data_IF_967830096555
#
_entry.id   IF_967830096555
#
_cell.length_a   1.000
_cell.length_b   1.000
_cell.length_c   1.000
_cell.angle_alpha   90.00
_cell.angle_beta   90.00
_cell.angle_gamma   90.00
#
_symmetry.space_group_name_H-M   'P 1'
#
loop_
_entity.id
_entity.type
_entity.pdbx_description
1 polymer ?
#
# COMPACT_ATOMS: atom_id res chain seq x y z
N UNK A 1 -30.66 -22.07 -9.66
CA UNK A 1 -30.34 -21.61 -8.96
C UNK A 1 -29.58 -21.62 -7.81
N UNK A 2 -28.23 -21.22 -9.23
CA UNK A 2 -26.83 -22.05 -9.02
C UNK A 2 -26.47 -21.03 -7.72
N UNK A 3 -25.92 -21.66 -6.46
CA UNK A 3 -25.27 -20.36 -5.29
C UNK A 3 -24.07 -19.88 -5.84
N UNK A 4 -24.00 -19.13 -5.82
CA UNK A 4 -22.58 -18.38 -6.08
C UNK A 4 -21.96 -19.02 -4.70
N UNK A 5 -20.70 -19.45 -4.94
CA UNK A 5 -19.86 -19.53 -4.06
C UNK A 5 -18.97 -18.86 -4.07
N UNK A 6 -19.18 -17.86 -3.05
CA UNK A 6 -18.28 -16.78 -3.09
C UNK A 6 -16.67 -17.09 -3.21
N UNK A 7 -16.22 -16.77 -4.40
CA UNK A 7 -15.06 -17.26 -4.58
C UNK A 7 -13.63 -16.51 -3.53
N UNK A 8 -13.46 -17.39 -2.50
CA UNK A 8 -12.78 -16.81 -1.57
C UNK A 8 -11.21 -16.59 -2.19
N UNK A 9 -11.17 -15.58 -2.66
CA UNK A 9 -9.76 -14.68 -3.68
C UNK A 9 -9.31 -14.59 -2.44
N UNK A 10 -7.66 -15.36 -2.33
CA UNK A 10 -6.50 -15.47 -1.85
C UNK A 10 -5.98 -13.34 -2.11
N UNK A 11 -6.62 -12.57 -0.76
CA UNK A 11 -6.16 -11.02 -1.02
C UNK A 11 -4.50 -11.19 -0.36
N UNK A 12 -3.92 -10.21 -1.07
CA UNK A 12 -2.47 -9.94 -0.97
C UNK A 12 -2.62 -9.24 0.03
N UNK A 13 -1.90 -9.48 1.14
CA UNK A 13 -2.09 -7.91 2.05
C UNK A 13 -1.30 -6.56 1.16
N UNK A 14 -2.30 -5.54 1.47
CA UNK A 14 -1.77 -4.43 1.49
C UNK A 14 -1.97 -3.87 -0.03
N UNK A 15 -2.57 -5.07 -0.98
CA UNK A 15 -3.13 -4.88 -2.49
C UNK A 15 -3.90 -3.94 -2.93
N UNK A 16 -4.87 -3.37 -2.05
CA UNK A 16 -5.56 -1.72 -2.21
C UNK A 16 -4.54 -0.41 -1.89
N UNK A 17 -3.47 -0.58 -1.28
CA UNK A 17 -2.20 0.39 -1.48
C UNK A 17 -1.56 0.55 -2.31
N UNK A 18 -0.87 -0.77 -2.45
CA UNK A 18 -0.02 -1.12 -3.32
C UNK A 18 -0.24 -0.85 -4.85
N UNK A 19 -1.29 -1.72 -4.96
CA UNK A 19 -1.24 -1.73 -6.47
C UNK A 19 -1.24 -0.73 -6.86
N UNK A 20 -2.70 0.42 -6.44
CA UNK A 20 -2.96 1.74 -7.02
C UNK A 20 -1.94 2.62 -7.16
N UNK A 21 -1.02 2.80 -6.45
CA UNK A 21 0.15 3.17 -6.52
C UNK A 21 1.13 3.34 -7.35
N UNK A 22 1.30 1.40 -7.75
CA UNK A 22 2.22 1.07 -8.60
C UNK A 22 1.55 1.56 -9.75
N UNK A 23 0.28 1.29 -10.24
CA UNK A 23 -0.17 1.75 -11.09
C UNK A 23 -0.20 4.04 -11.73
N UNK A 24 0.20 4.59 -10.12
CA UNK A 24 0.45 5.67 -10.73
C UNK A 24 1.84 5.81 -10.68
N UNK A 25 2.67 5.40 -10.52
CA UNK A 25 4.10 5.17 -10.95
C UNK A 25 4.35 4.59 -12.56
N UNK A 26 3.52 3.57 -13.10
CA UNK A 26 3.37 3.02 -14.60
C UNK A 26 2.65 4.14 -15.21
N UNK A 27 1.95 5.39 -15.26
CA UNK A 27 1.31 5.96 -15.30
C UNK A 27 2.36 7.66 -15.54
N UNK A 28 3.12 7.73 -14.64
CA UNK A 28 4.15 8.37 -14.49
C UNK A 28 5.31 8.64 -15.31
N UNK A 29 5.27 7.07 -15.37
CA UNK A 29 6.28 6.28 -16.87
C UNK A 29 6.01 6.20 -17.84
N UNK A 30 4.62 7.24 -18.06
CA UNK A 30 4.19 6.60 -19.89
C UNK A 30 4.28 5.14 -19.94
N UNK A 31 4.03 4.31 -19.64
CA UNK A 31 3.78 2.78 -19.83
C UNK A 31 2.40 2.88 -20.19
N UNK A 32 1.95 1.70 -21.21
CA UNK A 32 1.00 2.11 -21.65
C UNK A 32 0.08 0.31 -21.03
N UNK A 33 -0.45 0.84 -20.53
CA UNK A 33 -1.56 0.36 -19.42
C UNK A 33 -2.94 0.69 -19.80
N UNK A 34 -3.58 0.25 -19.52
CA UNK A 34 -5.76 0.65 -19.66
C UNK A 34 -5.90 1.40 -18.55
N UNK A 35 -5.12 2.41 -18.04
CA UNK A 35 -5.87 3.44 -16.89
C UNK A 35 -6.92 3.53 -16.67
N UNK A 36 -8.04 3.28 -17.60
CA UNK A 36 -9.28 3.69 -18.15
C UNK A 36 -10.63 2.44 -17.85
N UNK A 37 -10.27 1.73 -17.59
CA UNK A 37 -10.84 0.58 -16.61
C UNK A 37 -12.09 0.71 -15.55
N UNK A 38 -13.43 0.41 -15.36
CA UNK A 38 -13.56 0.75 -14.24
C UNK A 38 -13.14 0.82 -13.50
N UNK A 39 -12.67 -1.21 -12.85
CA UNK A 39 -11.55 -1.99 -12.29
C UNK A 39 -10.59 -0.97 -11.17
N UNK A 40 -9.89 0.14 -12.47
CA UNK A 40 -8.72 0.58 -11.79
C UNK A 40 -9.64 1.91 -11.02
N UNK A 41 -10.70 2.65 -11.32
CA UNK A 41 -11.23 3.73 -10.54
C UNK A 41 -11.96 2.97 -9.47
N UNK A 42 -12.14 2.05 -9.59
CA UNK A 42 -12.68 1.44 -8.11
C UNK A 42 -11.49 0.95 -7.17
N UNK A 43 -9.86 0.69 -7.64
CA UNK A 43 -9.18 0.28 -6.84
C UNK A 43 -8.71 1.62 -6.43
N UNK A 44 -8.80 2.56 -7.23
CA UNK A 44 -8.11 3.95 -7.09
C UNK A 44 -8.99 4.89 -5.43
N UNK A 45 -10.38 4.57 -5.35
CA UNK A 45 -11.58 4.69 -4.93
C UNK A 45 -11.00 3.89 -3.51
N UNK A 46 -11.14 2.38 -3.73
CA UNK A 46 -10.87 1.91 -2.23
C UNK A 46 -9.48 2.14 -1.60
N UNK A 47 -8.50 2.47 -2.55
CA UNK A 47 -7.25 3.03 -1.71
C UNK A 47 -7.63 4.23 -1.03
N UNK A 48 -7.79 5.42 -1.57
CA UNK A 48 -8.91 6.35 -0.70
C UNK A 48 -9.23 6.48 0.60
N UNK A 49 -10.18 5.22 -0.02
CA UNK A 49 -11.13 5.19 1.46
C UNK A 49 -10.15 4.23 2.48
N UNK A 50 -9.39 3.81 2.30
CA UNK A 50 -8.05 3.21 3.17
C UNK A 50 -7.60 4.05 3.93
N UNK A 51 -6.84 5.27 2.98
CA UNK A 51 -5.93 5.90 3.84
C UNK A 51 -6.53 7.09 4.57
N UNK A 52 -8.12 7.68 3.92
CA UNK A 52 -9.02 7.83 5.01
C UNK A 52 -9.39 7.48 6.57
N UNK A 53 -9.62 5.71 6.22
CA UNK A 53 -9.12 5.43 8.00
C UNK A 53 -8.07 5.05 8.27
N UNK A 54 -6.73 5.16 7.75
CA UNK A 54 -5.87 5.16 8.93
C UNK A 54 -5.09 6.23 9.54
N UNK A 55 -5.43 5.61 10.82
CA UNK A 55 -4.61 7.07 12.06
C UNK A 55 -3.50 6.86 11.60
N UNK A 56 -2.91 8.00 10.79
CA UNK A 56 -1.64 8.22 10.56
C UNK A 56 -0.51 8.36 11.81
N UNK A 57 -1.45 9.10 12.72
CA UNK A 57 -0.03 9.57 13.86
C UNK A 57 -0.08 8.52 14.73
N UNK A 58 -0.63 7.16 14.52
CA UNK A 58 -0.43 6.07 15.34
C UNK A 58 0.25 5.10 14.29
N UNK A 59 0.54 5.28 13.20
CA UNK A 59 1.95 4.70 12.90
C UNK A 59 3.10 4.83 12.98
N UNK A 60 3.15 5.61 13.69
CA UNK A 60 4.33 6.33 14.38
C UNK A 60 4.80 6.51 15.66
N UNK A 61 3.96 5.75 16.38
CA UNK A 61 4.12 5.73 17.97
C UNK A 61 4.07 4.22 17.99
N UNK A 62 2.99 3.30 17.26
CA UNK A 62 2.78 2.40 17.63
C UNK A 62 3.32 0.78 16.43
N UNK A 63 3.93 -0.05 16.18
CA UNK A 63 3.92 -1.36 15.75
C UNK A 63 2.53 -1.39 15.19
N UNK A 64 2.49 -0.94 13.94
CA UNK A 64 1.29 -1.32 13.16
C UNK A 64 1.86 -2.01 11.49
N UNK A 65 0.65 -2.98 11.33
CA UNK A 65 0.99 -3.86 10.08
C UNK A 65 1.09 -3.19 8.82
N UNK A 66 0.90 -1.95 8.95
CA UNK A 66 0.82 -0.71 7.72
C UNK A 66 2.08 -1.08 7.01
N UNK A 67 3.01 -0.61 8.35
CA UNK A 67 4.50 -0.62 7.93
C UNK A 67 5.05 -1.72 6.89
N UNK A 68 4.33 -2.59 6.81
CA UNK A 68 4.61 -3.82 5.81
C UNK A 68 4.56 -3.82 4.44
N UNK A 69 3.89 -2.60 4.08
CA UNK A 69 2.98 -2.33 2.79
C UNK A 69 3.29 -0.71 2.74
N UNK A 70 4.66 -0.47 3.07
CA UNK A 70 4.73 1.51 3.42
C UNK A 70 4.74 1.39 1.80
N UNK A 71 5.79 1.24 0.98
CA UNK A 71 5.46 1.58 -1.01
C UNK A 71 4.41 1.29 -0.98
N UNK A 72 3.48 0.92 -0.25
CA UNK A 72 2.20 1.64 -0.92
C UNK A 72 1.14 2.67 -0.67
N UNK A 73 2.08 3.60 0.64
CA UNK A 73 1.28 4.71 0.93
C UNK A 73 2.99 5.43 1.67
N UNK A 74 3.50 5.43 0.16
CA UNK A 74 4.78 6.47 0.42
C UNK A 74 4.94 8.29 0.43
N UNK A 75 3.28 8.70 -0.50
CA UNK A 75 2.82 9.82 -0.39
C UNK A 75 2.22 10.65 0.61
N UNK A 76 1.57 9.84 1.64
CA UNK A 76 1.13 10.11 2.93
C UNK A 76 1.86 10.13 4.54
N UNK A 77 3.06 9.75 4.13
CA UNK A 77 4.20 9.71 5.43
C UNK A 77 5.08 10.25 5.88
N UNK A 78 5.26 10.46 7.18
CA UNK A 78 6.34 11.63 7.68
C UNK A 78 7.47 10.36 7.26
N UNK A 79 8.61 10.48 6.38
CA UNK A 79 9.87 9.98 6.82
C UNK A 79 10.30 10.41 7.67
N UNK A 80 10.40 11.44 8.58
CA UNK A 80 11.60 11.43 9.68
C UNK A 80 11.32 10.37 10.79
N UNK A 81 9.46 10.28 11.33
CA UNK A 81 8.98 9.91 12.02
C UNK A 81 8.68 8.21 11.53
N UNK A 82 8.65 7.92 9.94
CA UNK A 82 9.15 6.47 10.07
C UNK A 82 10.18 5.94 9.92
N UNK A 83 11.35 6.47 10.15
CA UNK A 83 12.55 5.92 9.79
C UNK A 83 13.09 5.80 11.50
N UNK A 84 12.73 6.23 12.53
CA UNK A 84 12.17 5.58 14.08
C UNK A 84 12.00 4.53 14.45
N UNK A 85 11.05 4.01 13.33
CA UNK A 85 10.37 2.49 13.66
C UNK A 85 11.29 1.42 12.72
N UNK A 86 12.37 1.60 12.40
CA UNK A 86 13.35 0.73 11.72
C UNK A 86 13.89 -0.18 13.03
N UNK A 87 13.58 -1.60 12.18
CA UNK A 87 14.02 -2.90 13.29
C UNK A 87 15.96 -2.81 13.24
N UNK A 88 16.24 -3.79 14.55
CA UNK A 88 17.53 -3.76 14.83
C UNK A 88 18.21 -4.11 14.04
N UNK A 89 17.69 -5.09 12.90
CA UNK A 89 17.93 -5.67 11.28
C UNK A 89 18.27 -4.61 10.43
N UNK A 90 17.78 -3.61 10.51
CA UNK A 90 17.65 -2.67 9.79
C UNK A 90 16.27 -2.32 8.88
N UNK A 91 15.64 -3.73 8.92
CA UNK A 91 14.27 -4.00 8.15
C UNK A 91 13.12 -3.13 8.51
N UNK A 92 12.12 -2.63 7.85
CA UNK A 92 10.93 -2.37 8.01
C UNK A 92 9.67 -3.56 8.37
N UNK A 93 9.19 -4.00 9.17
CA UNK A 93 8.46 -5.21 9.54
C UNK A 93 8.87 -6.41 9.03
N UNK A 94 10.20 -6.19 8.74
CA UNK A 94 10.66 -7.77 7.60
C UNK A 94 10.38 -7.97 6.48
N UNK A 95 9.33 -6.53 5.85
CA UNK A 95 9.28 -6.34 4.60
C UNK A 95 10.32 -6.02 3.62
N UNK A 96 10.89 -6.83 3.02
CA UNK A 96 12.07 -6.03 1.33
C UNK A 96 11.72 -5.00 1.18
N UNK A 97 10.53 -4.89 0.70
CA UNK A 97 9.57 -4.00 -0.51
C UNK A 97 9.47 -2.63 0.60
N UNK A 98 9.22 -2.63 1.60
CA UNK A 98 9.12 -1.45 2.59
C UNK A 98 10.34 -0.69 2.82
N UNK A 99 11.53 -1.88 3.09
CA UNK A 99 13.03 -1.70 3.41
C UNK A 99 13.38 -1.01 2.52
N UNK A 100 13.23 -1.62 1.08
CA UNK A 100 13.42 -0.57 -0.21
C UNK A 100 12.89 0.66 -0.34
N UNK A 101 11.73 0.81 0.19
CA UNK A 101 10.66 2.13 -0.61
C UNK A 101 11.64 3.03 0.97
N UNK A 102 11.75 2.69 2.33
CA UNK A 102 12.76 3.25 2.83
C UNK A 102 13.86 3.99 2.70
N UNK A 103 14.61 3.17 1.90
CA UNK A 103 16.12 3.66 1.79
C UNK A 103 16.13 4.56 0.31
N UNK A 104 15.09 4.23 -0.76
CA UNK A 104 15.42 5.29 -1.88
C UNK A 104 14.62 6.96 -1.76
#
# INVERSE_FOLDING_TARGET
>A
MALLEEETHEKLCGFELVFPSILDDAKKLDLNFPYNLPIIDKLRSAREEKLRKIPLHLIYTTPTSIVYSLEGIRDVVDWEQILKLQQTDGSFMCSPAATACAYL
#
